data_IF_699791011229
#
_entry.id   IF_699791011229
#
_cell.length_a   1.000
_cell.length_b   1.000
_cell.length_c   1.000
_cell.angle_alpha   90.00
_cell.angle_beta   90.00
_cell.angle_gamma   90.00
#
_symmetry.space_group_name_H-M   'P 1'
#
loop_
_entity.id
_entity.type
_entity.pdbx_description
1 polymer ?
#
# COMPACT_ATOMS: atom_id res chain seq x y z
N UNK A 1 -6.29 10.48 21.12
CA UNK A 1 -7.76 10.27 22.26
C UNK A 1 -7.27 10.21 23.55
N UNK A 2 -8.65 10.75 24.44
CA UNK A 2 -8.04 10.66 25.82
C UNK A 2 -9.15 10.31 26.61
N UNK A 3 -9.29 10.66 28.17
CA UNK A 3 -10.03 10.47 28.52
C UNK A 3 -9.83 11.64 30.17
N UNK A 4 -11.27 12.75 29.97
CA UNK A 4 -10.88 13.51 31.27
C UNK A 4 -12.30 13.04 32.18
N UNK A 5 -11.98 12.89 33.31
CA UNK A 5 -13.04 12.65 34.29
C UNK A 5 -13.10 13.64 35.34
N UNK A 6 -14.13 15.15 35.29
CA UNK A 6 -14.34 15.84 36.34
C UNK A 6 -15.43 15.87 37.45
N UNK A 7 -15.76 16.82 37.96
CA UNK A 7 -16.70 16.41 38.66
C UNK A 7 -18.28 16.47 38.24
N UNK A 8 -18.20 17.41 37.30
CA UNK A 8 -19.70 17.71 36.90
C UNK A 8 -19.93 17.36 35.23
N UNK A 9 -18.45 16.69 34.50
CA UNK A 9 -18.77 15.97 33.60
C UNK A 9 -17.33 14.71 33.27
N UNK A 10 -17.71 14.20 32.17
CA UNK A 10 -16.40 12.92 31.50
C UNK A 10 -16.69 12.92 30.44
N UNK A 11 -15.13 13.79 29.83
CA UNK A 11 -15.20 13.96 28.16
C UNK A 11 -14.33 12.55 27.56
N UNK A 12 -14.54 12.14 26.69
CA UNK A 12 -13.98 10.93 26.31
C UNK A 12 -13.58 11.31 24.45
N UNK A 13 -12.62 11.31 24.21
CA UNK A 13 -12.19 12.03 23.06
C UNK A 13 -11.44 10.86 22.50
N UNK A 14 -12.20 10.10 21.04
CA UNK A 14 -11.79 8.93 20.52
C UNK A 14 -11.23 9.31 19.05
N UNK A 15 -10.53 8.74 18.06
CA UNK A 15 -10.47 9.13 16.68
C UNK A 15 -11.16 7.79 16.16
N UNK A 16 -11.86 8.51 14.95
CA UNK A 16 -13.02 7.71 14.44
C UNK A 16 -12.26 8.05 12.76
N UNK A 17 -12.76 6.45 11.92
CA UNK A 17 -12.27 6.40 10.83
C UNK A 17 -13.49 7.15 9.41
N UNK A 18 -12.95 7.81 8.74
CA UNK A 18 -13.81 8.73 7.84
C UNK A 18 -13.09 8.21 6.42
N UNK A 19 -13.65 8.72 5.57
CA UNK A 19 -13.22 8.65 4.21
C UNK A 19 -13.60 10.27 3.57
N UNK A 20 -12.36 10.75 3.08
CA UNK A 20 -12.03 12.12 2.35
C UNK A 20 -11.71 11.84 1.06
N UNK A 21 -12.48 12.26 0.50
CA UNK A 21 -12.21 12.51 -1.36
C UNK A 21 -10.86 13.81 -1.67
N UNK A 22 -10.02 13.31 -2.27
CA UNK A 22 -9.07 14.16 -2.91
C UNK A 22 -8.59 14.10 -4.03
N UNK A 23 -8.94 14.49 -4.90
CA UNK A 23 -8.48 14.83 -6.68
C UNK A 23 -9.62 13.37 -7.27
N UNK A 24 -10.44 13.16 -7.11
CA UNK A 24 -11.25 11.83 -7.51
C UNK A 24 -11.21 10.51 -6.70
N UNK A 25 -10.52 10.20 -5.77
CA UNK A 25 -10.14 9.49 -4.85
C UNK A 25 -10.48 9.11 -3.64
N UNK A 26 -10.72 8.20 -3.10
CA UNK A 26 -11.10 7.87 -1.37
C UNK A 26 -9.68 7.94 -0.59
N UNK A 27 -9.69 8.69 0.07
CA UNK A 27 -8.89 8.26 1.14
C UNK A 27 -9.27 7.86 2.54
N UNK A 28 -8.66 7.36 2.87
CA UNK A 28 -9.17 6.88 4.65
C UNK A 28 -7.95 7.62 5.43
N UNK A 29 -8.88 8.27 6.37
CA UNK A 29 -8.14 8.90 7.38
C UNK A 29 -9.11 8.50 8.85
N UNK A 30 -8.45 9.78 9.37
CA UNK A 30 -9.24 9.36 10.83
C UNK A 30 -9.34 10.79 11.48
N UNK A 31 -10.57 11.27 11.86
CA UNK A 31 -11.04 12.33 12.94
C UNK A 31 -11.15 12.27 13.88
N UNK A 32 -11.20 13.09 14.96
CA UNK A 32 -11.60 13.46 16.07
C UNK A 32 -12.61 13.20 16.47
N UNK A 33 -13.75 12.68 17.27
CA UNK A 33 -14.57 12.61 18.05
C UNK A 33 -14.57 12.73 19.80
N UNK A 34 -15.27 13.99 20.04
CA UNK A 34 -15.52 14.20 21.37
C UNK A 34 -17.11 13.49 22.06
N UNK A 35 -17.05 12.68 22.83
CA UNK A 35 -18.26 12.15 23.82
C UNK A 35 -18.14 12.92 25.16
N UNK A 36 -19.39 13.76 25.44
CA UNK A 36 -19.54 14.43 26.42
C UNK A 36 -20.68 14.00 27.27
N UNK A 37 -20.26 13.19 28.27
CA UNK A 37 -21.13 13.15 29.85
C UNK A 37 -21.28 13.52 30.80
N UNK A 38 -22.66 14.54 30.92
CA UNK A 38 -22.94 15.25 32.27
C UNK A 38 -24.01 13.87 33.32
N UNK A 39 -24.49 14.56 33.96
CA UNK A 39 -25.86 14.65 34.77
C UNK A 39 -26.91 14.19 33.91
N UNK A 40 -27.27 14.61 33.34
CA UNK A 40 -28.64 15.17 32.58
C UNK A 40 -28.44 14.49 31.36
N UNK A 41 -27.33 15.07 30.15
CA UNK A 41 -27.16 14.96 28.96
C UNK A 41 -25.94 14.00 28.48
N UNK A 42 -25.91 13.22 27.07
CA UNK A 42 -24.94 13.10 26.22
C UNK A 42 -24.83 13.53 25.73
N UNK A 43 -23.69 14.26 25.35
CA UNK A 43 -23.03 15.20 23.71
C UNK A 43 -22.26 14.69 22.91
N UNK A 44 -22.73 14.09 21.49
CA UNK A 44 -21.59 13.88 20.65
C UNK A 44 -21.11 15.08 19.53
N UNK A 45 -19.53 15.37 19.76
CA UNK A 45 -18.83 16.19 18.96
C UNK A 45 -18.31 15.56 17.27
N UNK A 46 -18.16 16.12 16.88
CA UNK A 46 -17.74 15.48 15.20
C UNK A 46 -17.63 16.30 14.08
N UNK A 47 -16.34 16.38 13.70
CA UNK A 47 -16.47 17.31 12.98
C UNK A 47 -17.49 17.45 10.98
N UNK A 48 -17.42 16.16 11.14
CA UNK A 48 -18.24 15.56 9.87
C UNK A 48 -19.17 14.61 10.40
N UNK A 49 -20.05 14.26 9.04
CA UNK A 49 -21.14 13.51 9.42
C UNK A 49 -20.43 11.91 9.06
N UNK A 50 -20.75 11.23 9.89
CA UNK A 50 -19.55 9.79 10.22
C UNK A 50 -21.15 8.66 10.24
N UNK A 51 -20.72 7.50 9.40
CA UNK A 51 -21.36 6.28 9.83
C UNK A 51 -21.78 5.83 11.34
N UNK A 52 -20.76 6.26 12.36
CA UNK A 52 -20.81 5.73 13.44
C UNK A 52 -22.31 6.18 14.32
N UNK A 53 -22.00 7.59 13.92
CA UNK A 53 -23.25 8.46 14.57
C UNK A 53 -24.25 8.15 14.19
N UNK A 54 -24.76 8.10 12.48
CA UNK A 54 -26.07 8.22 11.32
C UNK A 54 -26.50 6.48 12.19
N UNK A 55 -25.76 5.88 12.25
CA UNK A 55 -25.92 4.42 12.79
C UNK A 55 -27.66 4.80 13.80
N UNK A 56 -27.01 5.72 14.39
CA UNK A 56 -27.96 5.48 15.71
C UNK A 56 -29.69 6.54 15.35
N UNK A 57 -29.40 7.42 14.35
CA UNK A 57 -29.99 8.34 14.15
C UNK A 57 -30.64 7.63 13.28
N UNK A 58 -30.77 6.77 12.00
CA UNK A 58 -31.13 5.75 11.36
C UNK A 58 -32.13 4.44 12.32
N UNK A 59 -31.97 4.16 13.29
CA UNK A 59 -32.40 3.34 14.11
C UNK A 59 -31.95 2.19 13.68
N UNK A 60 -30.44 2.07 13.05
CA UNK A 60 -29.75 0.67 12.78
C UNK A 60 -29.19 -0.39 14.13
N UNK A 61 -28.72 0.51 15.04
CA UNK A 61 -28.22 0.13 16.22
C UNK A 61 -29.97 -0.79 17.10
N UNK A 62 -29.54 -1.96 17.04
CA UNK A 62 -30.48 -2.33 18.41
C UNK A 62 -30.24 -2.34 19.62
N UNK A 63 -31.54 -2.54 20.87
CA UNK A 63 -31.08 -2.26 22.42
C UNK A 63 -30.53 -0.81 22.34
N UNK A 64 -31.20 0.34 21.56
CA UNK A 64 -30.35 1.71 21.91
C UNK A 64 -31.49 2.36 22.50
N UNK A 65 -31.04 3.00 23.85
CA UNK A 65 -31.75 3.79 24.62
C UNK A 65 -30.69 5.08 24.88
N UNK A 66 -31.18 6.18 25.16
CA UNK A 66 -30.65 7.28 25.33
C UNK A 66 -30.22 7.40 26.89
N UNK A 67 -31.16 7.37 27.49
CA UNK A 67 -31.18 7.01 29.08
C UNK A 67 -30.31 6.22 29.99
N UNK A 68 -29.91 4.99 29.15
CA UNK A 68 -28.61 4.16 29.10
C UNK A 68 -27.32 5.12 28.80
N UNK A 69 -26.69 6.05 29.53
CA UNK A 69 -25.49 6.67 28.91
C UNK A 69 -24.09 6.06 28.81
N UNK A 70 -24.07 5.43 29.73
CA UNK A 70 -22.71 3.92 29.42
C UNK A 70 -22.71 3.35 28.53
N UNK A 71 -24.07 2.43 28.67
CA UNK A 71 -24.98 1.72 27.21
C UNK A 71 -24.48 1.87 26.01
N UNK A 72 -24.80 3.51 26.25
CA UNK A 72 -24.50 4.50 24.76
C UNK A 72 -23.32 4.31 24.41
N UNK A 73 -22.42 5.25 25.14
CA UNK A 73 -21.08 5.33 24.91
C UNK A 73 -20.53 4.02 24.67
N UNK A 74 -20.73 2.78 25.10
CA UNK A 74 -19.94 1.29 24.75
C UNK A 74 -20.59 1.24 23.01
N UNK A 75 -21.48 1.49 22.74
CA UNK A 75 -21.93 1.08 21.86
C UNK A 75 -21.67 1.76 20.75
N UNK A 76 -21.50 2.98 20.90
CA UNK A 76 -20.92 4.28 19.81
C UNK A 76 -19.31 3.95 20.04
N UNK A 77 -18.26 3.43 21.19
CA UNK A 77 -17.19 2.69 20.65
C UNK A 77 -16.79 1.73 20.16
N UNK A 78 -17.86 0.87 20.05
CA UNK A 78 -18.24 -0.56 19.53
C UNK A 78 -18.45 -0.22 18.01
N UNK A 79 -19.42 0.59 17.52
CA UNK A 79 -19.49 0.88 16.26
C UNK A 79 -18.14 1.70 15.67
N UNK A 80 -17.87 2.26 16.17
CA UNK A 80 -16.24 3.43 15.94
C UNK A 80 -15.25 1.43 15.49
N UNK A 81 -14.78 1.01 16.58
CA UNK A 81 -14.24 -0.56 16.40
C UNK A 81 -14.77 -1.28 14.84
N UNK A 82 -16.17 -1.14 14.97
CA UNK A 82 -16.99 -2.16 13.53
C UNK A 82 -16.47 -1.60 12.17
N UNK A 83 -16.65 0.07 12.68
CA UNK A 83 -16.46 0.92 11.16
C UNK A 83 -15.08 0.58 10.40
N UNK A 84 -13.92 0.95 11.58
CA UNK A 84 -12.61 0.62 10.75
C UNK A 84 -12.65 -0.96 10.18
N UNK A 85 -13.16 -1.87 11.00
CA UNK A 85 -12.88 -3.25 10.14
C UNK A 85 -13.68 -2.98 9.11
N UNK A 86 -14.57 -2.26 8.86
CA UNK A 86 -15.70 -2.27 7.47
C UNK A 86 -14.58 -1.32 6.58
N UNK A 87 -14.00 -0.66 6.91
CA UNK A 87 -12.80 0.43 6.29
C UNK A 87 -12.02 -0.65 5.61
N UNK A 88 -11.17 -1.40 6.30
CA UNK A 88 -10.06 -2.55 6.78
C UNK A 88 -10.48 -3.28 5.57
N UNK A 89 -11.53 -3.46 5.34
CA UNK A 89 -12.13 -4.58 4.27
C UNK A 89 -11.90 -4.15 2.79
N UNK A 90 -12.19 -2.73 2.67
CA UNK A 90 -12.68 -1.59 1.48
C UNK A 90 -11.11 -1.77 1.19
N UNK A 91 -10.24 -1.34 2.31
CA UNK A 91 -8.70 -1.44 1.54
C UNK A 91 -8.29 -2.36 0.98
N UNK A 92 -8.44 -3.46 1.91
CA UNK A 92 -7.85 -5.07 0.86
C UNK A 92 -8.76 -5.07 -0.20
N UNK A 93 -9.38 -4.88 -0.47
CA UNK A 93 -10.20 -5.36 -2.28
C UNK A 93 -9.61 -4.05 -2.88
N UNK A 94 -9.15 -2.99 -2.46
CA UNK A 94 -8.73 -1.82 -3.16
C UNK A 94 -7.38 -2.08 -3.83
N UNK A 95 -6.43 -2.68 -2.68
CA UNK A 95 -5.42 -3.01 -2.67
C UNK A 95 -4.91 -4.19 -3.74
N UNK A 96 -5.86 -4.90 -3.67
CA UNK A 96 -6.13 -6.91 -4.86
C UNK A 96 -5.83 -5.89 -5.81
N UNK A 97 -7.32 -5.18 -5.99
CA UNK A 97 -7.30 -4.51 -7.54
C UNK A 97 -6.46 -3.66 -8.01
N UNK A 98 -5.79 -3.28 -7.32
CA UNK A 98 -4.52 -2.25 -7.54
C UNK A 98 -2.95 -3.23 -8.02
N UNK A 99 -3.11 -4.14 -7.41
CA UNK A 99 -1.92 -5.28 -7.38
C UNK A 99 -2.18 -6.13 -8.92
N UNK A 100 -3.40 -6.12 -8.86
CA UNK A 100 -3.55 -7.28 -10.11
C UNK A 100 -3.45 -6.08 -11.50
N UNK A 101 -3.54 -4.64 -11.80
CA UNK A 101 -3.27 -3.91 -12.12
C UNK A 101 -1.84 -3.62 -12.71
N UNK A 102 -0.82 -3.46 -11.79
CA UNK A 102 0.27 -3.45 -11.57
C UNK A 102 0.75 -4.65 -12.36
N UNK A 103 0.41 -5.84 -11.83
CA UNK A 103 0.85 -6.86 -12.95
C UNK A 103 0.64 -7.08 -14.30
N UNK A 104 -0.44 -6.23 -14.49
CA UNK A 104 -0.50 -6.33 -16.02
C UNK A 104 -0.02 -4.67 -16.75
N UNK A 105 0.26 -3.63 -15.87
CA UNK A 105 0.63 -2.66 -16.64
C UNK A 105 2.28 -2.17 -16.25
N UNK A 106 2.65 -2.49 -14.80
CA UNK A 106 3.94 -2.04 -14.24
C UNK A 106 4.01 -0.65 -14.12
N UNK A 107 2.94 -0.12 -14.26
CA UNK A 107 3.27 1.75 -14.21
C UNK A 107 3.15 1.80 -12.50
N UNK A 108 4.18 3.21 -12.70
CA UNK A 108 4.41 3.95 -11.40
C UNK A 108 3.38 4.44 -11.00
N UNK A 109 1.97 4.66 -11.43
CA UNK A 109 0.85 5.00 -10.82
C UNK A 109 0.06 3.78 -9.80
N UNK A 110 0.26 2.81 -10.13
CA UNK A 110 -0.68 1.66 -9.23
C UNK A 110 0.37 1.77 -8.04
N UNK A 111 1.80 1.97 -8.04
CA UNK A 111 2.66 2.18 -6.79
C UNK A 111 2.10 3.10 -6.04
N UNK A 112 1.61 4.37 -6.79
CA UNK A 112 1.44 5.27 -5.59
C UNK A 112 0.42 5.35 -5.06
N UNK A 113 -0.71 4.46 -5.21
CA UNK A 113 -2.12 3.79 -5.33
C UNK A 113 -1.61 3.48 -3.63
N UNK A 114 -0.88 2.11 -4.39
CA UNK A 114 -0.37 1.48 -2.60
C UNK A 114 -0.03 2.10 -1.59
N UNK A 115 0.62 3.56 -1.98
CA UNK A 115 1.54 4.02 -1.30
C UNK A 115 0.53 4.67 -0.20
N UNK A 116 -0.48 5.10 -1.08
CA UNK A 116 -1.41 6.21 -0.32
C UNK A 116 -2.48 5.01 0.53
N UNK A 117 -3.00 3.72 0.18
CA UNK A 117 -3.59 2.96 1.03
C UNK A 117 -2.62 3.18 2.20
N UNK A 118 -1.16 2.50 2.34
CA UNK A 118 -0.45 2.24 3.01
C UNK A 118 -0.34 3.48 4.51
N UNK A 119 -0.83 4.71 3.68
CA UNK A 119 -0.46 5.99 4.51
C UNK A 119 -1.30 5.90 5.40
N UNK A 120 -2.92 5.38 4.31
CA UNK A 120 -4.09 5.37 5.79
C UNK A 120 -4.00 4.18 6.85
N UNK A 121 -3.11 3.16 6.19
CA UNK A 121 -3.49 2.40 7.93
C UNK A 121 -2.14 2.68 8.60
N UNK A 122 -1.16 3.13 8.01
CA UNK A 122 -0.94 3.95 9.44
C UNK A 122 -1.58 5.01 10.47
N UNK A 123 -2.29 5.58 9.54
CA UNK A 123 -3.44 6.27 10.26
C UNK A 123 -4.32 5.76 11.48
N UNK A 124 -4.96 4.33 10.15
CA UNK A 124 -5.67 3.35 11.23
C UNK A 124 -4.65 3.10 12.43
N UNK A 125 -3.73 2.65 12.09
CA UNK A 125 -2.64 2.10 13.32
C UNK A 125 -2.85 2.86 14.67
N UNK A 126 -2.40 4.32 13.93
CA UNK A 126 -2.41 5.03 15.48
C UNK A 126 -3.07 5.61 16.35
N UNK A 127 -4.73 5.35 15.55
CA UNK A 127 -5.45 5.96 15.92
C UNK A 127 -6.12 5.05 16.87
N UNK A 128 -6.42 3.74 16.19
CA UNK A 128 -6.59 2.32 17.17
C UNK A 128 -5.96 2.12 18.20
N UNK A 129 -4.71 2.72 18.28
CA UNK A 129 -3.41 2.29 19.61
C UNK A 129 -3.97 3.43 20.91
N UNK A 130 -4.31 4.42 19.96
CA UNK A 130 -4.76 5.62 20.53
C UNK A 130 -5.96 5.48 21.60
N UNK A 131 -7.06 5.13 20.86
CA UNK A 131 -8.20 4.55 21.27
C UNK A 131 -7.91 3.14 22.49
N UNK A 132 -6.99 2.09 22.02
CA UNK A 132 -6.99 1.17 23.11
C UNK A 132 -6.48 1.78 24.35
N UNK A 133 -5.91 2.55 24.26
CA UNK A 133 -5.62 3.54 25.76
C UNK A 133 -7.05 3.97 26.63
N UNK A 134 -7.70 4.67 25.34
CA UNK A 134 -8.93 5.14 26.14
C UNK A 134 -9.62 4.03 26.52
N UNK A 135 -10.01 2.80 25.93
CA UNK A 135 -10.81 1.99 26.45
C UNK A 135 -10.11 0.72 27.52
N UNK A 136 -8.82 0.87 27.59
CA UNK A 136 -8.41 0.94 29.08
C UNK A 136 -8.40 1.15 30.12
N UNK A 137 -8.59 2.38 29.88
CA UNK A 137 -9.13 3.28 31.02
C UNK A 137 -9.95 3.34 31.80
N UNK A 138 -10.88 3.24 30.52
CA UNK A 138 -12.49 2.94 30.92
C UNK A 138 -12.85 1.49 31.39
N UNK A 139 -11.83 0.63 31.63
CA UNK A 139 -11.85 -0.65 32.12
C UNK A 139 -11.75 -0.23 34.09
N UNK A 140 -11.09 0.58 33.95
CA UNK A 140 -10.70 1.39 35.36
C UNK A 140 -11.59 1.52 36.11
N UNK A 141 -12.77 2.86 35.60
CA UNK A 141 -13.44 3.62 36.13
C UNK A 141 -15.09 2.78 36.46
N UNK A 142 -14.91 2.84 37.70
CA UNK A 142 -16.14 1.96 38.38
C UNK A 142 -17.63 2.26 37.97
N UNK A 143 -17.87 3.50 38.13
CA UNK A 143 -18.73 4.06 37.22
C UNK A 143 -19.45 4.03 35.97
N UNK A 144 -18.51 3.07 34.89
CA UNK A 144 -18.85 2.08 33.86
C UNK A 144 -19.18 0.69 33.69
N UNK A 145 -18.48 0.30 34.98
CA UNK A 145 -18.94 -0.91 35.32
C UNK A 145 -19.96 -1.38 36.25
N UNK A 146 -21.07 -0.47 35.97
CA UNK A 146 -22.59 -0.69 36.90
C UNK A 146 -23.45 -1.94 36.74
N UNK A 147 -23.46 -2.16 35.24
CA UNK A 147 -24.23 -3.00 35.10
C UNK A 147 -22.91 -4.39 34.36
N UNK A 148 -23.54 -5.60 34.62
CA UNK A 148 -22.43 -6.46 33.96
C UNK A 148 -22.96 -7.02 32.44
N UNK A 149 -23.64 -6.38 31.96
CA UNK A 149 -23.91 -6.59 30.42
C UNK A 149 -22.97 -5.39 29.88
N UNK A 150 -22.84 -4.27 30.64
CA UNK A 150 -22.29 -3.33 30.33
C UNK A 150 -20.21 -3.68 30.17
N UNK A 151 -20.28 -4.36 31.10
CA UNK A 151 -18.45 -5.12 31.39
C UNK A 151 -18.43 -6.09 30.14
N UNK A 152 -19.27 -6.87 29.75
CA UNK A 152 -19.33 -7.44 28.72
C UNK A 152 -19.38 -6.89 27.10
N UNK A 153 -20.14 -5.62 27.34
CA UNK A 153 -20.31 -5.15 25.84
C UNK A 153 -18.76 -4.05 25.47
N UNK A 154 -18.01 -3.29 26.70
CA UNK A 154 -16.59 -3.02 27.22
C UNK A 154 -15.71 -4.72 26.46
N UNK A 155 -15.50 -5.14 26.92
CA UNK A 155 -14.71 -6.81 26.82
C UNK A 155 -15.01 -6.86 25.03
N UNK A 156 -15.67 -6.75 23.84
CA UNK A 156 -16.18 -7.18 23.33
C UNK A 156 -15.78 -5.63 22.61
N UNK A 157 -15.94 -4.53 23.19
CA UNK A 157 -15.01 -3.21 22.39
C UNK A 157 -13.92 -3.27 22.00
N UNK A 158 -13.36 -3.95 23.10
CA UNK A 158 -11.63 -3.54 23.38
C UNK A 158 -11.29 -4.89 22.36
N UNK A 159 -12.22 -6.31 22.31
CA UNK A 159 -11.68 -7.14 21.27
C UNK A 159 -11.79 -6.75 19.40
N UNK A 160 -13.19 -6.30 19.29
CA UNK A 160 -13.25 -5.63 18.14
C UNK A 160 -11.85 -4.53 17.71
N UNK A 161 -11.63 -3.41 18.78
CA UNK A 161 -10.31 -2.62 18.61
C UNK A 161 -9.11 -3.37 18.25
N UNK A 162 -9.01 -4.36 18.94
CA UNK A 162 -7.65 -4.94 18.96
C UNK A 162 -7.82 -5.96 17.42
N UNK A 163 -9.12 -6.84 16.99
CA UNK A 163 -8.92 -7.12 15.90
C UNK A 163 -8.36 -6.16 14.90
N UNK A 164 -8.53 -4.98 15.05
CA UNK A 164 -8.92 -3.80 13.96
C UNK A 164 -7.38 -3.73 13.72
N UNK A 165 -6.50 -3.62 14.74
CA UNK A 165 -5.46 -3.15 15.15
C UNK A 165 -4.32 -4.56 14.27
N UNK A 166 -4.72 -5.63 14.53
CA UNK A 166 -4.09 -6.94 13.88
C UNK A 166 -4.19 -6.69 12.46
N UNK A 167 -5.63 -6.88 12.24
CA UNK A 167 -5.83 -6.55 10.63
C UNK A 167 -4.97 -5.51 9.91
N UNK A 168 -4.88 -4.16 10.48
CA UNK A 168 -4.29 -3.19 10.06
C UNK A 168 -2.94 -3.13 9.79
N UNK A 169 -1.65 -4.30 10.83
CA UNK A 169 -1.27 -4.82 11.03
C UNK A 169 -0.28 -5.70 9.95
N UNK A 170 -1.41 -6.92 9.75
CA UNK A 170 -1.29 -7.52 8.58
C UNK A 170 -1.57 -7.03 7.48
N UNK A 171 -2.46 -6.31 7.01
CA UNK A 171 -2.10 -5.35 5.78
C UNK A 171 -0.85 -4.14 5.33
N UNK A 172 -0.63 -3.56 6.40
CA UNK A 172 0.20 -2.68 6.12
C UNK A 172 1.56 -3.94 5.80
N UNK A 173 1.86 -4.85 6.30
CA UNK A 173 2.83 -5.92 6.34
C UNK A 173 2.56 -6.39 4.85
N UNK A 174 1.64 -7.03 4.23
CA UNK A 174 1.09 -7.15 2.57
C UNK A 174 1.12 -6.86 1.84
N UNK A 175 1.15 -5.12 1.78
CA UNK A 175 1.38 -3.85 1.13
C UNK A 175 2.63 -3.68 0.84
N UNK A 176 3.49 -3.09 1.85
CA UNK A 176 4.88 -3.03 2.40
C UNK A 176 5.53 -4.41 1.27
N UNK A 177 5.88 -5.71 1.66
CA UNK A 177 5.91 -6.83 0.55
C UNK A 177 5.40 -7.10 -0.77
N UNK A 178 4.36 -6.45 -1.09
CA UNK A 178 4.44 -6.03 -2.17
C UNK A 178 4.91 -5.36 -3.19
N UNK A 179 4.79 -4.03 -3.00
CA UNK A 179 5.80 -3.05 -3.31
C UNK A 179 7.18 -3.42 -3.00
N UNK A 180 7.65 -3.62 -2.31
CA UNK A 180 9.51 -4.25 -1.99
C UNK A 180 9.44 -5.39 -3.51
N UNK A 181 8.02 -6.27 -3.74
CA UNK A 181 8.22 -7.60 -4.44
C UNK A 181 8.49 -6.70 -6.16
N UNK A 182 7.29 -5.45 -6.41
CA UNK A 182 7.22 -5.38 -7.46
C UNK A 182 8.55 -4.24 -8.05
N UNK A 183 9.25 -3.29 -6.57
CA UNK A 183 10.76 -2.85 -7.37
C UNK A 183 11.61 -3.58 -7.73
N UNK A 184 11.38 -5.03 -7.28
CA UNK A 184 12.76 -5.90 -7.60
C UNK A 184 12.22 -6.22 -8.95
N UNK A 185 10.75 -6.55 -9.16
CA UNK A 185 10.45 -7.27 -10.35
C UNK A 185 10.78 -5.82 -11.78
N UNK A 186 10.46 -4.67 -11.20
CA UNK A 186 11.18 -3.41 -12.35
C UNK A 186 12.81 -3.44 -12.55
N UNK A 187 13.11 -3.71 -11.26
CA UNK A 187 14.78 -3.67 -11.58
C UNK A 187 15.13 -5.01 -12.13
N UNK A 188 14.65 -5.89 -12.48
CA UNK A 188 15.00 -7.13 -12.91
C UNK A 188 14.60 -6.86 -14.16
N UNK A 189 13.58 -6.73 -14.57
CA UNK A 189 12.97 -6.15 -16.37
C UNK A 189 14.26 -5.44 -16.83
N UNK A 190 14.49 -4.30 -15.73
CA UNK A 190 15.59 -3.18 -16.51
C UNK A 190 16.64 -3.58 -16.88
N UNK A 191 17.26 -4.50 -15.82
CA UNK A 191 18.20 -5.25 -16.14
C UNK A 191 18.46 -5.98 -17.57
N UNK A 192 17.31 -7.20 -17.50
CA UNK A 192 16.72 -7.58 -19.18
C UNK A 192 16.90 -6.57 -19.64
N UNK A 193 16.48 -5.72 -20.04
CA UNK A 193 16.50 -4.32 -20.96
C UNK A 193 17.86 -4.15 -21.32
N UNK A 194 18.51 -3.99 -20.30
CA UNK A 194 20.07 -3.50 -20.44
C UNK A 194 20.65 -4.54 -21.07
N UNK A 195 20.90 -5.70 -20.63
CA UNK A 195 21.39 -6.93 -21.32
C UNK A 195 21.54 -7.04 -22.78
N UNK A 196 20.21 -6.87 -23.05
CA UNK A 196 19.75 -7.05 -24.42
C UNK A 196 20.26 -5.96 -25.34
N UNK A 197 20.37 -4.93 -24.97
CA UNK A 197 20.72 -3.36 -25.38
C UNK A 197 22.19 -3.78 -25.70
N UNK A 198 22.85 -4.45 -24.42
CA UNK A 198 24.30 -4.03 -24.81
C UNK A 198 24.58 -5.52 -25.58
N UNK A 199 23.87 -6.52 -25.27
CA UNK A 199 24.44 -7.76 -26.35
C UNK A 199 23.96 -7.20 -27.85
N UNK A 200 23.15 -6.80 -28.53
CA UNK A 200 22.81 -6.13 -29.62
C UNK A 200 23.81 -5.24 -30.00
N UNK A 201 24.49 -3.99 -29.05
CA UNK A 201 25.42 -3.44 -29.54
C UNK A 201 26.58 -4.07 -29.49
N UNK A 202 27.28 -4.98 -28.65
CA UNK A 202 28.37 -5.42 -29.14
C UNK A 202 28.20 -6.75 -30.29
N UNK A 203 27.22 -7.41 -30.97
CA UNK A 203 27.06 -8.24 -32.23
C UNK A 203 26.99 -7.25 -33.18
N UNK A 204 26.52 -6.01 -32.80
CA UNK A 204 26.40 -4.87 -34.09
C UNK A 204 27.90 -4.35 -34.45
N UNK A 205 29.07 -3.94 -33.10
CA UNK A 205 29.76 -3.63 -33.16
C UNK A 205 30.96 -4.34 -34.26
N UNK A 206 30.61 -5.91 -34.56
CA UNK A 206 31.89 -6.43 -34.89
C UNK A 206 32.07 -6.01 -36.46
N UNK A 207 30.81 -6.44 -37.10
CA UNK A 207 30.53 -5.63 -38.75
C UNK A 207 31.07 -4.33 -38.72
N UNK A 208 30.95 -3.84 -37.72
CA UNK A 208 31.33 -2.45 -37.62
C UNK A 208 32.77 -1.81 -37.88
N UNK A 209 33.54 -2.54 -36.79
CA UNK A 209 35.22 -2.41 -36.53
C UNK A 209 35.48 -3.33 -37.78
N UNK A 210 35.52 -3.99 -38.33
CA UNK A 210 35.84 -4.91 -39.48
C UNK A 210 35.83 -4.33 -40.32
N UNK A 211 34.92 -3.45 -40.78
CA UNK A 211 34.75 -2.69 -42.28
C UNK A 211 35.50 -1.17 -41.95
N UNK A 212 35.71 -1.00 -40.25
CA UNK A 212 36.28 0.09 -40.14
C UNK A 212 37.69 -0.29 -40.64
N UNK A 213 38.47 -0.98 -39.91
CA UNK A 213 39.92 -1.76 -40.50
C UNK A 213 40.27 -1.68 -42.04
N UNK A 214 39.45 -2.19 -42.52
CA UNK A 214 39.27 -1.97 -44.21
C UNK A 214 38.88 -0.46 -44.86
N UNK A 215 38.30 0.34 -44.22
CA UNK A 215 38.46 1.89 -44.41
C UNK A 215 39.80 2.80 -44.48
N UNK A 216 40.81 2.04 -44.17
CA UNK A 216 41.18 2.70 -43.51
C UNK A 216 42.21 3.02 -44.57
N UNK A 217 43.39 3.97 -44.79
CA UNK A 217 43.75 4.83 -46.00
C UNK A 217 45.45 4.30 -45.28
N UNK A 218 45.92 2.53 -45.52
CA UNK A 218 47.04 2.19 -45.29
C UNK A 218 47.49 1.20 -46.59
N UNK A 219 48.92 0.79 -47.04
CA UNK A 219 49.28 0.38 -47.99
C UNK A 219 48.62 -1.10 -47.92
N UNK A 220 48.03 -1.49 -48.71
CA UNK A 220 46.66 -2.50 -49.00
C UNK A 220 47.95 -3.87 -49.08
N UNK A 221 48.96 -3.95 -49.63
CA UNK A 221 50.11 -5.34 -49.16
C UNK A 221 49.78 -5.09 -47.59
N UNK A 222 49.74 -5.00 -46.58
CA UNK A 222 49.67 -4.63 -45.10
C UNK A 222 48.18 -5.57 -44.82
N UNK A 223 46.87 -5.67 -45.39
CA UNK A 223 45.48 -5.78 -45.57
C UNK A 223 45.26 -7.72 -45.84
N UNK A 224 44.85 -8.28 -44.98
CA UNK A 224 44.81 -9.42 -45.38
C UNK A 224 43.73 -9.21 -46.92
N UNK A 225 43.68 -10.21 -47.99
CA UNK A 225 42.98 -10.06 -49.26
C UNK A 225 42.78 -9.47 -49.85
N UNK A 226 43.65 -8.16 -49.71
CA UNK A 226 42.84 -6.81 -50.24
C UNK A 226 43.38 -6.50 -51.34
N UNK A 227 44.22 -7.15 -51.91
CA UNK A 227 44.99 -7.26 -53.64
C UNK A 227 44.11 -8.44 -54.05
N UNK A 228 43.13 -9.60 -53.58
CA UNK A 228 42.74 -10.30 -54.11
C UNK A 228 41.41 -10.40 -54.90
N UNK A 229 40.71 -9.81 -56.08
CA UNK A 229 39.71 -10.40 -57.07
C UNK A 229 38.68 -10.45 -56.07
N UNK A 230 38.64 -11.61 -55.20
CA UNK A 230 37.34 -11.55 -54.24
C UNK A 230 37.53 -11.26 -52.79
N UNK A 231 38.57 -10.43 -52.34
CA UNK A 231 38.76 -10.32 -51.03
C UNK A 231 37.65 -9.71 -50.44
N UNK A 232 36.64 -8.54 -50.82
CA UNK A 232 35.64 -8.06 -50.16
C UNK A 232 34.59 -9.63 -49.97
N UNK A 233 34.33 -10.28 -50.83
CA UNK A 233 33.97 -11.75 -50.65
C UNK A 233 33.95 -12.05 -49.73
N UNK A 234 35.24 -12.28 -49.28
CA UNK A 234 36.17 -12.89 -48.21
C UNK A 234 35.85 -12.35 -46.93
N UNK A 235 36.19 -11.41 -47.02
CA UNK A 235 36.12 -10.64 -45.61
C UNK A 235 34.57 -10.27 -44.97
N UNK A 236 33.48 -10.32 -46.27
CA UNK A 236 31.97 -10.02 -46.02
C UNK A 236 31.81 -11.75 -45.62
N UNK A 237 32.35 -12.48 -45.96
CA UNK A 237 31.68 -14.14 -45.41
C UNK A 237 32.14 -14.27 -43.59
N UNK A 238 33.39 -13.97 -43.41
CA UNK A 238 33.92 -14.19 -42.56
C UNK A 238 33.93 -13.11 -41.25
N UNK A 239 33.47 -11.80 -41.58
CA UNK A 239 32.54 -11.33 -40.74
C UNK A 239 31.42 -11.40 -40.31
N UNK A 240 30.79 -11.70 -41.53
CA UNK A 240 29.13 -12.48 -41.24
C UNK A 240 29.04 -14.03 -39.88
N UNK A 241 30.21 -14.61 -40.74
CA UNK A 241 30.09 -15.95 -39.96
C UNK A 241 30.65 -15.25 -38.54
N UNK A 242 31.69 -14.73 -37.91
CA UNK A 242 31.93 -14.22 -36.98
C UNK A 242 30.53 -13.37 -36.29
N UNK A 243 30.16 -12.97 -36.42
CA UNK A 243 29.02 -11.99 -35.85
C UNK A 243 27.81 -13.41 -35.45
N UNK A 244 27.62 -14.35 -36.63
CA UNK A 244 26.93 -15.06 -36.28
C UNK A 244 27.00 -16.33 -34.87
N UNK A 245 28.23 -16.33 -34.60
CA UNK A 245 29.09 -17.44 -34.29
C UNK A 245 28.92 -16.12 -32.65
N UNK A 246 29.32 -15.35 -32.47
CA UNK A 246 29.26 -14.23 -31.52
C UNK A 246 27.61 -13.97 -30.96
N UNK A 247 26.77 -14.38 -31.97
CA UNK A 247 25.17 -13.91 -31.70
C UNK A 247 24.83 -15.57 -31.29
N UNK A 248 25.21 -16.82 -31.17
CA UNK A 248 25.16 -17.93 -31.06
C UNK A 248 25.65 -18.10 -29.84
N UNK A 249 27.01 -17.51 -29.28
CA UNK A 249 26.86 -17.84 -27.74
C UNK A 249 26.26 -16.93 -27.26
N UNK A 250 25.92 -15.72 -27.46
CA UNK A 250 25.47 -15.04 -26.37
C UNK A 250 23.86 -15.30 -26.15
N UNK A 251 23.13 -16.06 -27.33
CA UNK A 251 21.65 -16.42 -27.49
C UNK A 251 21.86 -18.01 -26.53
N UNK A 252 23.01 -18.10 -25.99
CA UNK A 252 23.10 -19.97 -25.34
C UNK A 252 23.62 -19.42 -24.29
N UNK A 253 24.05 -18.46 -23.30
CA UNK A 253 24.58 -17.92 -21.91
C UNK A 253 23.12 -17.17 -21.78
N UNK A 254 22.19 -16.84 -22.41
CA UNK A 254 20.49 -16.46 -22.21
C UNK A 254 20.85 -14.93 -21.84
N UNK A 255 21.66 -14.47 -23.11
CA UNK A 255 22.05 -13.00 -22.79
C UNK A 255 21.05 -11.94 -23.81
N UNK A 256 20.15 -12.51 -24.46
CA UNK A 256 19.46 -11.86 -25.31
C UNK A 256 18.33 -12.10 -24.58
#
# INVERSE_FOLDING_TARGET
>A
SRIEAEDEYTLILVDIPSIEERNGKDWFVTIPMAIITTKDMLITVCLEETPVLTAFMDGRVRDFHTFMKTRFILQILYKNATQYLQYLRIIDKKSEVIENKLHQSQKNEELIELLELQKSLVYFTTSLRSNEVVLEKLLRIDKIKKYPEDTDLLEDVIVENKQAMEMTSIYNGILSGTMDTFASVISNNLNIVMKFLATVTIVMSIPTMIASFYGMNVRASGMPFAESPYGFGIVLFFTLLLTLIVAYIFNKKDLF
#
